data_IF_365665912618
#
_entry.id   IF_365665912618
#
_cell.length_a   1.000
_cell.length_b   1.000
_cell.length_c   1.000
_cell.angle_alpha   90.00
_cell.angle_beta   90.00
_cell.angle_gamma   90.00
#
_symmetry.space_group_name_H-M   'P 1'
#
loop_
_entity.id
_entity.type
_entity.pdbx_description
1 polymer ?
#
# COMPACT_ATOMS: atom_id res chain seq x y z
N UNK A 1 9.14 5.31 -8.63
CA UNK A 1 9.47 4.30 -7.90
C UNK A 1 8.93 4.27 -6.85
N UNK A 2 7.44 4.22 -6.87
CA UNK A 2 6.55 4.64 -6.26
C UNK A 2 5.81 3.87 -4.42
N UNK A 3 6.30 2.42 -4.71
CA UNK A 3 5.95 1.89 -3.79
C UNK A 3 7.14 2.39 -2.17
N UNK A 4 8.48 2.54 -3.12
CA UNK A 4 9.92 2.51 -2.24
C UNK A 4 9.47 3.83 -1.63
N UNK A 5 9.27 5.23 -2.54
CA UNK A 5 8.97 6.15 -1.88
C UNK A 5 7.73 6.23 -0.81
N UNK A 6 6.77 5.53 -0.89
CA UNK A 6 5.67 5.27 0.00
C UNK A 6 6.01 4.95 0.74
N UNK A 7 7.03 3.67 1.04
CA UNK A 7 7.70 2.50 2.09
C UNK A 7 8.59 3.73 2.94
N UNK A 8 9.47 4.73 1.78
CA UNK A 8 10.26 5.69 2.53
C UNK A 8 9.68 6.56 3.92
N UNK A 9 8.43 7.45 3.02
CA UNK A 9 7.60 8.21 3.47
C UNK A 9 6.85 7.37 4.35
N UNK A 10 6.86 6.66 5.11
CA UNK A 10 6.04 5.78 5.63
C UNK A 10 4.47 5.79 5.43
N UNK A 11 4.02 6.19 4.07
CA UNK A 11 2.62 6.44 3.47
C UNK A 11 1.90 5.10 3.30
N UNK A 12 0.72 4.60 3.96
CA UNK A 12 0.22 3.14 2.81
C UNK A 12 -0.61 3.50 1.77
N UNK A 13 -0.61 2.11 0.88
CA UNK A 13 -0.80 2.45 -0.80
C UNK A 13 -2.02 1.61 -0.96
N UNK A 14 -2.74 2.54 -1.59
CA UNK A 14 -4.06 1.73 -2.58
C UNK A 14 -3.07 1.51 -3.94
N UNK A 15 -3.25 0.31 -4.49
CA UNK A 15 -2.99 -0.36 -5.36
C UNK A 15 -3.79 -0.92 -6.51
N UNK A 16 -3.74 -0.31 -7.86
CA UNK A 16 -4.19 -0.58 -8.79
C UNK A 16 -2.86 -1.24 -10.09
N UNK A 17 -2.90 -2.84 -10.10
CA UNK A 17 -2.04 -3.16 -10.84
C UNK A 17 -2.28 -3.28 -12.38
N UNK A 18 -1.41 -2.77 -13.14
CA UNK A 18 -1.81 -3.03 -14.65
C UNK A 18 -1.23 -4.25 -15.46
N UNK A 19 0.31 -3.54 -15.55
CA UNK A 19 1.02 -4.90 -15.94
C UNK A 19 2.38 -4.84 -15.53
N UNK A 20 2.78 -6.03 -15.62
CA UNK A 20 4.47 -6.28 -15.39
C UNK A 20 4.69 -7.05 -13.46
N UNK A 21 5.31 -6.30 -13.39
CA UNK A 21 5.43 -6.75 -11.91
C UNK A 21 4.63 -6.00 -10.79
N UNK A 22 3.95 -4.97 -11.14
CA UNK A 22 2.82 -4.13 -10.34
C UNK A 22 1.87 -5.68 -9.37
N UNK A 23 1.24 -6.62 -10.36
CA UNK A 23 0.78 -7.62 -9.52
C UNK A 23 1.57 -8.15 -8.13
N UNK A 24 2.59 -8.45 -8.56
CA UNK A 24 3.67 -9.36 -7.41
C UNK A 24 3.53 -8.13 -6.59
N UNK A 25 4.11 -6.90 -6.95
CA UNK A 25 4.11 -5.97 -5.47
C UNK A 25 2.61 -5.69 -4.89
N UNK A 26 2.10 -5.61 -5.83
CA UNK A 26 0.35 -5.00 -4.73
C UNK A 26 0.79 -6.61 -3.94
N UNK A 27 0.39 -7.74 -4.32
CA UNK A 27 0.03 -9.15 -3.34
C UNK A 27 1.31 -8.59 -2.14
N UNK A 28 2.36 -8.32 -2.21
CA UNK A 28 3.54 -7.83 -1.45
C UNK A 28 3.32 -6.77 -0.42
N UNK A 29 2.34 -5.74 -1.09
CA UNK A 29 1.85 -4.60 0.19
C UNK A 29 0.89 -5.37 0.74
N UNK A 30 -0.45 -6.12 0.40
CA UNK A 30 -1.17 -6.41 1.16
C UNK A 30 -0.50 -7.96 2.13
N UNK A 31 0.03 -8.76 1.91
CA UNK A 31 0.33 -9.74 2.41
C UNK A 31 0.78 -8.91 3.73
N UNK A 32 2.19 -7.76 3.58
CA UNK A 32 2.96 -7.39 4.51
C UNK A 32 1.62 -6.56 4.96
N UNK A 33 0.18 -6.16 5.06
CA UNK A 33 -0.71 -5.04 5.64
C UNK A 33 0.00 -3.40 5.66
N UNK A 34 0.21 -3.49 4.32
CA UNK A 34 1.09 -2.06 4.24
C UNK A 34 0.09 -1.26 3.15
N UNK A 35 -1.05 -1.63 2.64
CA UNK A 35 -1.99 -1.12 1.81
C UNK A 35 -3.12 -2.35 1.53
N UNK A 36 -4.13 -1.82 0.50
CA UNK A 36 -4.53 -2.80 -0.09
C UNK A 36 -4.85 -2.74 -1.75
N UNK A 37 -5.13 -3.54 -1.96
CA UNK A 37 -5.27 -3.61 -3.76
C UNK A 37 -6.43 -4.12 -4.26
N UNK A 38 -6.63 -3.19 -5.46
CA UNK A 38 -7.81 -3.50 -6.00
C UNK A 38 -7.83 -3.61 -8.17
N UNK A 39 -8.51 -4.49 -8.70
CA UNK A 39 -8.81 -4.49 -10.15
C UNK A 39 -9.30 -3.18 -10.62
N UNK A 40 -8.57 -2.03 -11.47
CA UNK A 40 -8.96 -0.84 -11.90
C UNK A 40 -10.34 -0.83 -12.73
N UNK A 41 -10.26 -2.24 -13.20
CA UNK A 41 -11.30 -2.84 -14.91
C UNK A 41 -12.78 -3.21 -13.89
N UNK A 42 -12.35 -3.73 -12.52
CA UNK A 42 -13.65 -4.09 -12.09
C UNK A 42 -14.37 -3.48 -10.58
N UNK A 43 -13.30 -2.36 -10.07
CA UNK A 43 -14.30 -1.81 -8.74
C UNK A 43 -14.63 -0.52 -9.21
N UNK A 44 -15.37 0.01 -8.32
CA UNK A 44 -16.49 0.85 -8.57
C UNK A 44 -15.89 2.08 -7.85
N UNK A 45 -16.54 3.19 -8.00
CA UNK A 45 -15.92 4.32 -7.14
C UNK A 45 -16.56 4.61 -5.73
N UNK A 46 -17.87 3.53 -5.57
CA UNK A 46 -18.29 3.45 -3.73
C UNK A 46 -16.99 2.92 -3.40
N UNK A 47 -16.29 1.60 -3.98
CA UNK A 47 -15.73 0.78 -3.41
C UNK A 47 -14.14 1.38 -3.61
N UNK A 48 -13.71 2.19 -3.96
CA UNK A 48 -12.81 2.86 -4.25
C UNK A 48 -12.61 3.85 -2.71
N UNK A 49 -13.63 4.75 -2.60
CA UNK A 49 -13.84 5.60 -1.45
C UNK A 49 -14.13 5.07 -0.45
N UNK A 50 -14.69 3.64 -0.49
CA UNK A 50 -14.54 2.93 0.91
C UNK A 50 -13.26 2.29 1.45
N UNK A 51 -12.42 1.94 0.49
CA UNK A 51 -11.12 1.42 0.40
C UNK A 51 -10.31 2.80 0.72
N UNK A 52 -10.03 3.94 0.28
CA UNK A 52 -9.49 5.20 0.84
C UNK A 52 -9.93 5.47 2.62
N UNK A 53 -10.93 5.48 2.58
CA UNK A 53 -11.69 5.29 4.03
C UNK A 53 -10.52 4.57 5.26
N UNK A 54 -10.96 3.10 4.61
CA UNK A 54 -10.01 2.24 5.00
C UNK A 54 -8.50 2.55 5.61
N UNK A 55 -8.29 2.62 4.38
CA UNK A 55 -6.51 2.84 4.96
C UNK A 55 -6.07 4.17 5.68
N UNK A 56 -7.23 5.27 5.90
CA UNK A 56 -7.55 6.38 6.64
C UNK A 56 -7.60 6.08 8.33
N UNK A 57 -8.59 5.59 8.22
CA UNK A 57 -9.33 5.07 9.79
C UNK A 57 -9.25 3.56 10.22
N UNK A 58 -8.49 3.03 9.48
CA UNK A 58 -7.69 1.54 9.98
C UNK A 58 -6.48 1.75 10.23
N UNK A 59 -6.05 2.08 11.75
CA UNK A 59 -4.79 2.79 12.07
C UNK A 59 -3.79 1.43 11.89
N UNK A 60 -4.21 0.01 11.26
CA UNK A 60 -3.27 -1.00 11.16
C UNK A 60 -2.38 -0.70 10.32
N UNK A 61 -2.38 -0.42 9.01
CA UNK A 61 -1.78 0.21 7.41
C UNK A 61 -0.90 1.24 8.08
N UNK A 62 -1.20 2.07 8.77
CA UNK A 62 -0.47 3.39 8.94
C UNK A 62 0.36 2.74 9.92
N UNK A 63 0.52 1.98 10.90
CA UNK A 63 1.26 1.35 11.78
C UNK A 63 2.07 0.68 11.58
N UNK A 64 1.85 -0.30 10.55
CA UNK A 64 2.48 -1.62 9.54
C UNK A 64 3.55 -0.51 9.03
N UNK A 65 2.99 0.96 8.12
CA UNK A 65 3.81 1.50 7.05
C UNK A 65 5.26 2.03 7.99
N UNK A 66 4.66 2.90 9.05
CA UNK A 66 5.70 3.30 10.28
C UNK A 66 6.74 2.31 10.16
N UNK A 67 6.42 1.29 10.93
CA UNK A 67 7.40 0.13 11.00
C UNK A 67 7.74 0.11 9.87
N UNK A 68 7.46 -0.46 8.76
CA UNK A 68 8.47 -1.08 7.74
C UNK A 68 9.47 0.11 7.40
N UNK A 69 8.99 1.90 7.46
CA UNK A 69 9.75 2.64 6.89
C UNK A 69 11.21 2.72 8.04
N UNK A 70 10.46 2.66 8.86
CA UNK A 70 12.04 2.59 10.12
C UNK A 70 12.96 1.79 9.74
N UNK A 71 12.59 0.28 9.63
CA UNK A 71 13.24 -0.55 8.89
C UNK A 71 13.98 -0.48 7.80
N UNK A 72 13.45 -0.11 6.85
CA UNK A 72 14.03 0.64 5.58
C UNK A 72 15.34 1.13 5.92
N UNK A 73 14.69 2.15 6.92
CA UNK A 73 15.85 3.72 6.63
C UNK A 73 16.86 3.44 7.70
N UNK A 74 17.01 2.17 8.44
CA UNK A 74 17.54 1.19 9.26
C UNK A 74 18.52 0.77 8.43
N UNK A 75 18.26 -0.23 7.43
CA UNK A 75 18.86 -1.37 6.81
C UNK A 75 19.84 -0.16 5.40
N UNK A 76 19.13 0.40 5.23
CA UNK A 76 19.99 1.36 3.88
C UNK A 76 19.98 2.66 4.04
N UNK A 77 20.61 2.72 4.67
CA UNK A 77 21.06 3.93 5.59
C UNK A 77 22.69 3.89 4.78
#
# INVERSE_FOLDING_TARGET
>A
NGQYEALYHAVPILCFPIYGDQGYNTDRIIAKGLGLGADIREVSEDEIVSMIKQLVYDDKYTKNMKRASDLYRKLYK
#
